data_IF_444253604659
#
_entry.id   IF_444253604659
#
_cell.length_a   1.000
_cell.length_b   1.000
_cell.length_c   1.000
_cell.angle_alpha   90.00
_cell.angle_beta   90.00
_cell.angle_gamma   90.00
#
_symmetry.space_group_name_H-M   'P 1'
#
loop_
_entity.id
_entity.type
_entity.pdbx_description
1 polymer ?
#
# COMPACT_ATOMS: atom_id res chain seq x y z
N UNK A 1 -0.94 11.83 32.27
CA UNK A 1 -1.06 11.81 30.49
C UNK A 1 0.25 12.50 30.11
N UNK A 2 1.46 11.94 30.63
CA UNK A 2 2.82 12.68 29.58
C UNK A 2 3.22 11.69 28.42
N UNK A 3 3.20 10.24 28.86
CA UNK A 3 3.85 9.90 27.53
C UNK A 3 3.23 9.56 25.89
N UNK A 4 1.84 9.78 25.69
CA UNK A 4 1.48 10.31 24.52
C UNK A 4 1.80 11.65 23.91
N UNK A 5 2.09 12.45 24.73
CA UNK A 5 3.01 13.82 23.66
C UNK A 5 4.61 12.99 23.27
N UNK A 6 5.20 12.14 23.93
CA UNK A 6 6.48 11.86 23.61
C UNK A 6 6.53 10.99 22.77
N UNK A 7 5.04 9.89 22.50
CA UNK A 7 5.79 9.39 21.46
C UNK A 7 4.68 9.98 19.96
N UNK A 8 4.20 11.13 20.45
CA UNK A 8 3.70 12.18 19.10
C UNK A 8 5.13 12.63 18.50
N UNK A 9 6.12 13.05 19.25
CA UNK A 9 7.33 13.75 19.10
C UNK A 9 8.29 13.05 18.56
N UNK A 10 8.16 12.15 18.62
CA UNK A 10 9.50 11.01 18.00
C UNK A 10 8.61 10.54 16.97
N UNK A 11 7.44 10.21 16.46
CA UNK A 11 7.07 9.85 15.31
C UNK A 11 6.83 10.71 14.63
N UNK A 12 6.83 12.05 15.01
CA UNK A 12 6.79 13.10 14.17
C UNK A 12 8.42 13.20 13.24
N UNK A 13 9.42 13.17 14.22
CA UNK A 13 10.53 13.22 13.73
C UNK A 13 11.19 11.93 12.93
N UNK A 14 10.91 10.61 13.27
CA UNK A 14 10.86 9.88 12.40
C UNK A 14 10.22 10.01 11.36
N UNK A 15 8.83 10.53 10.95
CA UNK A 15 8.16 10.71 9.61
C UNK A 15 8.86 11.80 8.87
N UNK A 16 9.45 12.61 9.87
CA UNK A 16 10.08 14.13 9.19
C UNK A 16 12.44 13.50 8.37
N UNK A 17 12.07 12.64 9.08
CA UNK A 17 13.51 12.19 8.49
C UNK A 17 13.11 11.25 7.21
N UNK A 18 11.86 10.59 7.16
CA UNK A 18 11.90 9.25 6.21
C UNK A 18 11.16 10.67 4.99
N UNK A 19 10.12 11.10 5.67
CA UNK A 19 9.61 12.42 4.54
C UNK A 19 10.32 13.18 3.96
N UNK A 20 11.54 13.28 4.04
CA UNK A 20 12.59 14.39 3.13
C UNK A 20 11.70 14.85 1.67
N UNK A 21 11.73 16.17 1.37
CA UNK A 21 11.23 16.65 0.56
C UNK A 21 11.78 16.19 -0.77
N UNK A 22 13.11 15.92 -0.67
CA UNK A 22 14.20 15.23 -1.76
C UNK A 22 13.18 14.19 -2.70
N UNK A 23 13.63 13.29 -1.47
CA UNK A 23 12.79 11.76 -1.29
C UNK A 23 11.55 11.86 -1.93
N UNK A 24 11.03 12.72 -1.42
CA UNK A 24 9.25 12.24 -2.05
C UNK A 24 9.54 13.38 -3.24
N UNK A 25 9.86 14.02 -4.03
CA UNK A 25 10.09 14.69 -5.45
C UNK A 25 10.62 13.62 -6.56
N UNK A 26 11.51 12.75 -5.95
CA UNK A 26 12.28 11.27 -6.26
C UNK A 26 10.97 10.95 -6.66
N UNK A 27 10.58 10.54 -5.52
CA UNK A 27 9.86 8.81 -5.61
C UNK A 27 8.79 9.50 -6.86
N UNK A 28 7.67 10.86 -6.49
CA UNK A 28 6.54 11.04 -7.40
C UNK A 28 7.27 11.50 -8.53
N UNK A 29 8.31 11.48 -8.71
CA UNK A 29 8.99 11.73 -10.42
C UNK A 29 9.43 10.44 -11.00
N UNK A 30 9.39 9.26 -10.49
CA UNK A 30 9.60 7.95 -10.78
C UNK A 30 7.97 7.41 -11.28
N UNK A 31 7.10 7.68 -10.18
CA UNK A 31 5.89 7.68 -10.17
C UNK A 31 5.19 8.20 -11.87
N UNK A 32 5.07 9.38 -11.65
CA UNK A 32 4.59 10.37 -12.76
C UNK A 32 5.82 9.55 -13.81
N UNK A 33 7.10 9.37 -13.82
CA UNK A 33 7.49 8.61 -15.34
C UNK A 33 7.09 7.54 -15.72
N UNK A 34 6.82 6.33 -14.70
CA UNK A 34 6.23 5.02 -15.24
C UNK A 34 4.66 5.09 -15.08
N UNK A 35 3.74 6.19 -14.75
CA UNK A 35 2.51 6.76 -15.84
C UNK A 35 2.52 6.83 -17.06
N UNK A 36 3.38 7.43 -17.27
CA UNK A 36 4.01 8.37 -18.77
C UNK A 36 4.15 7.21 -19.64
N UNK A 37 5.09 6.50 -18.90
CA UNK A 37 5.68 5.17 -19.83
C UNK A 37 4.61 3.83 -20.42
N UNK A 38 4.06 3.59 -19.09
CA UNK A 38 2.70 2.25 -19.12
C UNK A 38 1.60 3.09 -19.79
N UNK A 39 1.13 4.17 -19.97
CA UNK A 39 -0.13 4.79 -20.18
C UNK A 39 -0.21 5.41 -21.04
N UNK A 40 0.61 6.27 -21.29
CA UNK A 40 0.87 6.82 -22.50
C UNK A 40 1.29 6.92 -23.74
N UNK A 41 2.64 6.54 -23.35
CA UNK A 41 4.02 6.06 -24.52
C UNK A 41 3.72 4.41 -24.41
N UNK A 42 2.43 3.22 -23.36
CA UNK A 42 2.43 2.02 -23.97
C UNK A 42 3.47 1.50 -24.02
N UNK A 43 4.71 1.39 -23.73
CA UNK A 43 5.83 0.87 -23.81
C UNK A 43 5.89 -0.46 -23.52
N UNK A 44 6.69 -1.59 -24.29
CA UNK A 44 6.85 -3.05 -23.63
C UNK A 44 7.40 -3.21 -22.15
N UNK A 45 6.99 -4.21 -21.31
CA UNK A 45 7.75 -4.16 -20.02
C UNK A 45 8.71 -4.10 -20.09
N UNK A 46 9.62 -4.89 -20.64
CA UNK A 46 10.94 -4.55 -20.95
C UNK A 46 11.56 -3.01 -20.71
N UNK A 47 11.19 -2.21 -21.11
CA UNK A 47 11.50 -0.78 -21.46
C UNK A 47 10.87 -0.41 -19.71
N UNK A 48 10.27 -0.72 -18.99
CA UNK A 48 9.76 0.11 -17.87
C UNK A 48 9.83 -0.95 -16.33
N UNK A 49 10.32 -1.94 -16.11
CA UNK A 49 10.48 -2.72 -15.34
C UNK A 49 10.90 -2.57 -14.43
N UNK A 50 12.82 -1.71 -14.98
CA UNK A 50 13.89 -1.44 -14.28
C UNK A 50 13.05 -0.61 -13.09
N UNK A 51 12.53 0.46 -13.61
CA UNK A 51 11.25 2.21 -13.01
C UNK A 51 10.54 1.53 -11.76
N UNK A 52 9.90 0.19 -12.22
CA UNK A 52 9.00 -0.54 -11.46
C UNK A 52 9.44 -1.09 -10.08
N UNK A 53 10.67 -1.79 -10.11
CA UNK A 53 11.05 -2.52 -9.10
C UNK A 53 11.84 -1.60 -8.34
N UNK A 54 12.40 -0.61 -8.92
CA UNK A 54 12.94 0.79 -7.85
C UNK A 54 12.24 1.23 -7.47
N UNK A 55 10.59 1.73 -7.76
CA UNK A 55 9.49 2.07 -6.87
C UNK A 55 8.92 1.35 -5.83
N UNK A 56 9.02 0.00 -6.23
CA UNK A 56 8.43 -1.34 -5.23
C UNK A 56 9.46 -1.29 -3.94
N UNK A 57 10.44 -1.35 -4.50
CA UNK A 57 11.46 -1.29 -3.70
C UNK A 57 11.54 -0.19 -2.44
N UNK A 58 11.69 0.73 -2.93
CA UNK A 58 11.79 2.05 -2.32
C UNK A 58 10.48 2.37 -1.71
N UNK A 59 8.97 2.01 -2.01
CA UNK A 59 7.64 1.99 -1.23
C UNK A 59 8.19 0.77 -0.14
N UNK A 60 8.40 -0.43 -0.35
CA UNK A 60 8.94 -1.56 0.24
C UNK A 60 9.25 -1.28 1.52
N UNK A 61 10.51 -0.24 1.45
CA UNK A 61 11.64 0.18 2.59
C UNK A 61 11.40 1.14 3.58
N UNK A 62 10.41 1.77 2.72
CA UNK A 62 9.56 2.63 3.29
C UNK A 62 8.79 2.35 4.58
N UNK A 63 7.83 0.91 4.28
CA UNK A 63 6.73 0.59 4.72
C UNK A 63 7.21 -0.46 6.17
N UNK A 64 8.63 -1.24 5.18
CA UNK A 64 9.17 -1.79 6.56
C UNK A 64 9.70 -0.92 8.12
N UNK A 65 10.29 0.37 7.25
CA UNK A 65 11.28 1.04 7.68
C UNK A 65 9.89 2.11 9.10
N UNK A 66 8.94 2.23 8.54
CA UNK A 66 8.25 2.74 9.39
C UNK A 66 6.77 1.84 10.10
N UNK A 67 6.78 0.45 10.02
CA UNK A 67 6.76 -0.63 10.82
C UNK A 67 7.76 -0.87 11.87
N UNK A 68 9.09 -0.72 11.70
CA UNK A 68 9.88 -1.26 12.51
C UNK A 68 10.37 -0.14 13.89
N UNK A 69 9.72 0.96 13.11
CA UNK A 69 9.68 2.58 14.37
C UNK A 69 8.21 2.51 14.39
N UNK A 70 7.20 2.03 14.60
CA UNK A 70 6.27 1.65 15.01
C UNK A 70 5.24 3.22 14.65
N UNK A 71 5.34 3.98 13.74
CA UNK A 71 4.60 4.73 13.04
C UNK A 71 3.51 4.80 13.40
N UNK A 72 2.88 3.52 12.68
CA UNK A 72 1.55 3.30 12.38
C UNK A 72 0.80 2.98 13.72
N UNK A 73 0.30 3.85 14.66
CA UNK A 73 -0.22 3.73 16.04
C UNK A 73 -1.88 3.20 15.96
N UNK A 74 -2.36 2.29 16.89
CA UNK A 74 -3.77 2.27 16.92
C UNK A 74 -4.00 3.16 17.67
N UNK A 75 -5.23 3.86 17.38
CA UNK A 75 -5.81 5.02 18.26
C UNK A 75 -6.30 4.39 19.81
N UNK A 76 -6.23 4.63 20.69
CA UNK A 76 -6.16 4.26 22.21
C UNK A 76 -7.83 4.25 22.65
N UNK A 77 -8.98 5.14 21.77
CA UNK A 77 -10.19 4.74 21.81
C UNK A 77 -10.97 4.12 21.06
N UNK A 78 -11.99 3.26 21.85
CA UNK A 78 -12.53 1.85 20.85
C UNK A 78 -13.16 2.75 19.64
N UNK A 79 -13.86 3.94 19.81
CA UNK A 79 -14.29 4.72 19.15
C UNK A 79 -13.45 4.70 17.39
N UNK A 80 -12.81 5.46 18.02
CA UNK A 80 -11.26 5.58 16.63
C UNK A 80 -10.71 4.53 16.24
N UNK A 81 -10.95 3.10 16.86
CA UNK A 81 -10.37 1.84 16.70
C UNK A 81 -11.73 1.03 15.61
N UNK A 82 -12.70 1.70 15.67
CA UNK A 82 -13.77 0.75 15.00
C UNK A 82 -14.13 1.76 13.56
N UNK A 83 -13.51 2.72 13.85
CA UNK A 83 -13.80 4.15 12.42
C UNK A 83 -12.28 3.51 11.80
N UNK A 84 -11.23 3.34 11.92
CA UNK A 84 -10.16 2.57 11.77
C UNK A 84 -10.56 1.47 10.95
N UNK A 85 -10.73 0.40 11.30
CA UNK A 85 -11.22 -0.85 11.08
C UNK A 85 -12.49 -0.32 9.66
N UNK A 86 -13.28 0.41 9.64
CA UNK A 86 -14.14 0.59 8.30
C UNK A 86 -12.91 1.31 7.40
N UNK A 87 -12.37 2.47 7.38
CA UNK A 87 -11.34 2.80 7.18
C UNK A 87 -10.25 1.85 6.41
N UNK A 88 -9.86 0.69 6.88
CA UNK A 88 -9.10 -0.35 6.61
C UNK A 88 -10.04 -1.47 5.57
N UNK A 89 -11.07 -1.35 5.97
CA UNK A 89 -12.24 -1.94 4.93
C UNK A 89 -12.35 -1.72 3.44
N UNK A 90 -12.73 -0.03 3.77
CA UNK A 90 -13.17 0.81 2.68
C UNK A 90 -11.30 0.97 1.59
N UNK A 91 -10.22 0.62 2.35
CA UNK A 91 -8.83 0.90 1.27
C UNK A 91 -9.00 -0.73 0.92
N UNK A 92 -9.12 -1.59 1.33
CA UNK A 92 -9.45 -3.24 0.84
C UNK A 92 -10.71 -3.03 -0.26
N UNK A 93 -11.52 -2.77 -0.25
CA UNK A 93 -12.42 -2.50 -1.21
C UNK A 93 -12.01 -2.05 -2.89
N UNK A 94 -11.24 -0.79 -2.56
CA UNK A 94 -10.61 0.39 -3.49
C UNK A 94 -9.58 -0.37 -3.81
N UNK A 95 -8.77 -0.82 -3.50
CA UNK A 95 -7.51 -1.52 -3.83
C UNK A 95 -7.73 -3.22 -4.68
N UNK A 96 -9.23 -3.57 -4.54
CA UNK A 96 -9.76 -4.78 -5.24
C UNK A 96 -10.67 -4.01 -6.22
N UNK A 97 -11.39 -3.49 -6.43
CA UNK A 97 -11.58 -2.69 -7.50
C UNK A 97 -10.67 -2.09 -8.44
N UNK A 98 -9.37 -1.75 -7.88
CA UNK A 98 -8.08 -1.07 -8.99
C UNK A 98 -7.82 -2.43 -9.41
N UNK A 99 -7.66 -3.31 -8.76
CA UNK A 99 -7.32 -4.86 -9.47
C UNK A 99 -7.71 -5.16 -10.85
N UNK A 100 -9.44 -5.64 -10.46
CA UNK A 100 -10.13 -6.24 -10.81
C UNK A 100 -10.38 -5.67 -12.37
N UNK A 101 -10.16 -4.02 -12.17
CA UNK A 101 -10.21 -3.47 -13.51
C UNK A 101 -9.01 -3.81 -14.26
N UNK A 102 -7.53 -3.59 -13.53
CA UNK A 102 -6.76 -3.81 -13.77
C UNK A 102 -6.68 -5.51 -14.76
N UNK A 103 -7.12 -6.51 -14.51
CA UNK A 103 -7.30 -7.97 -14.88
C UNK A 103 -8.02 -7.76 -15.74
N UNK A 104 -9.37 -7.03 -16.13
CA UNK A 104 -10.27 -7.16 -17.35
C UNK A 104 -9.54 -6.45 -18.30
N UNK A 105 -8.49 -4.90 -18.28
CA UNK A 105 -8.13 -4.50 -19.01
C UNK A 105 -7.50 -5.15 -19.69
N UNK A 106 -6.55 -6.25 -18.84
CA UNK A 106 -5.25 -6.83 -19.63
C UNK A 106 -5.87 -8.22 -20.92
N UNK A 107 -6.97 -8.65 -19.55
CA UNK A 107 -7.18 -9.69 -20.49
C UNK A 107 -7.89 -9.23 -22.08
N UNK A 108 -8.53 -7.94 -22.02
CA UNK A 108 -9.09 -7.64 -22.91
C UNK A 108 -8.11 -7.14 -24.58
N UNK A 109 -6.84 -6.87 -23.63
CA UNK A 109 -5.64 -7.00 -24.76
C UNK A 109 -4.98 -7.97 -24.99
N UNK A 110 -5.30 -9.41 -24.39
CA UNK A 110 -4.90 -10.24 -24.99
C UNK A 110 -6.42 -11.12 -25.82
N UNK A 111 -7.25 -10.85 -26.32
CA UNK A 111 -8.40 -11.24 -26.55
C UNK A 111 -8.61 -11.90 -28.37
N UNK A 112 -7.80 -12.81 -28.39
CA UNK A 112 -8.30 -13.17 -29.93
C UNK A 112 -8.99 -14.58 -29.52
N UNK A 113 -9.63 -14.73 -28.35
CA UNK A 113 -10.64 -16.45 -28.24
C UNK A 113 -10.80 -16.76 -27.08
N UNK A 114 -11.87 -15.31 -25.98
CA UNK A 114 -11.31 -15.88 -24.83
C UNK A 114 -13.24 -16.27 -23.93
N UNK A 115 -13.33 -17.20 -23.98
CA UNK A 115 -14.70 -17.67 -23.26
C UNK A 115 -14.33 -16.99 -21.85
N UNK A 116 -15.71 -15.77 -22.23
CA UNK A 116 -15.84 -14.37 -21.32
C UNK A 116 -16.65 -14.77 -20.05
N UNK A 117 -17.09 -15.82 -19.88
CA UNK A 117 -18.16 -16.28 -18.57
C UNK A 117 -16.83 -16.76 -17.94
N UNK A 118 -15.52 -17.67 -18.37
CA UNK A 118 -14.64 -17.52 -17.57
C UNK A 118 -13.42 -16.83 -16.60
N UNK A 119 -13.28 -15.90 -17.96
CA UNK A 119 -12.38 -14.72 -17.56
C UNK A 119 -13.11 -14.49 -16.22
N UNK A 120 -14.41 -13.85 -16.50
CA UNK A 120 -14.99 -13.08 -15.04
C UNK A 120 -15.39 -14.24 -14.00
N UNK A 121 -15.76 -15.54 -14.27
CA UNK A 121 -15.49 -16.06 -13.00
C UNK A 121 -14.18 -15.94 -12.51
N UNK A 122 -12.87 -16.28 -13.24
CA UNK A 122 -11.51 -15.88 -12.73
C UNK A 122 -11.27 -14.93 -11.76
N UNK A 123 -11.70 -13.74 -12.36
CA UNK A 123 -11.49 -12.25 -12.19
C UNK A 123 -12.28 -11.76 -10.68
N UNK A 124 -13.19 -12.36 -10.79
CA UNK A 124 -14.34 -12.35 -9.29
C UNK A 124 -13.40 -13.16 -8.33
N UNK A 125 -13.01 -14.57 -8.34
CA UNK A 125 -12.70 -15.11 -7.44
C UNK A 125 -11.47 -14.69 -6.86
N UNK A 126 -10.43 -14.38 -7.96
CA UNK A 126 -9.19 -13.77 -7.46
C UNK A 126 -9.29 -12.07 -6.89
N UNK A 127 -10.32 -11.56 -7.52
CA UNK A 127 -10.98 -10.15 -6.75
C UNK A 127 -11.26 -10.28 -4.91
N UNK A 128 -12.26 -11.29 -4.73
CA UNK A 128 -12.00 -12.38 -2.94
C UNK A 128 -11.10 -12.25 -2.43
N UNK A 129 -10.02 -13.20 -3.13
CA UNK A 129 -8.84 -13.44 -2.47
C UNK A 129 -8.43 -12.03 -2.00
N UNK A 130 -7.70 -11.40 -3.08
CA UNK A 130 -7.21 -10.10 -3.09
C UNK A 130 -7.74 -9.48 -2.06
N UNK A 131 -9.01 -9.14 -2.18
CA UNK A 131 -9.85 -8.50 -1.15
C UNK A 131 -9.56 -8.77 0.59
N UNK A 132 -9.27 -10.36 0.62
CA UNK A 132 -9.17 -10.68 1.88
C UNK A 132 -7.47 -10.79 1.71
N UNK A 133 -6.39 -11.09 1.18
CA UNK A 133 -5.27 -10.57 1.23
C UNK A 133 -4.62 -9.56 1.72
N UNK A 134 -5.55 -8.42 1.12
CA UNK A 134 -5.00 -7.21 1.25
C UNK A 134 -5.45 -6.40 2.22
N UNK A 135 -6.67 -6.81 2.47
CA UNK A 135 -7.30 -6.38 3.69
C UNK A 135 -6.34 -7.33 5.53
N UNK A 136 -5.96 -8.40 5.32
CA UNK A 136 -5.35 -8.92 6.19
C UNK A 136 -4.15 -8.17 6.61
N UNK A 137 -3.40 -8.58 5.42
CA UNK A 137 -1.65 -7.50 5.13
C UNK A 137 -2.15 -6.23 5.60
N UNK A 138 -2.87 -5.52 5.75
CA UNK A 138 -2.72 -4.44 6.48
C UNK A 138 -3.28 -4.08 7.61
N UNK A 139 -4.02 -4.74 8.25
CA UNK A 139 -4.12 -5.03 9.50
C UNK A 139 -2.85 -5.65 10.32
N UNK A 140 -2.35 -7.04 9.54
CA UNK A 140 -0.89 -7.54 10.19
C UNK A 140 0.04 -6.39 10.25
N UNK A 141 0.53 -5.36 9.31
CA UNK A 141 1.37 -4.29 9.40
C UNK A 141 1.08 -3.53 10.35
N UNK A 142 -0.53 -2.97 10.25
CA UNK A 142 -0.31 -1.89 11.76
C UNK A 142 -0.07 -2.69 13.04
N UNK A 143 -0.64 -3.81 13.28
CA UNK A 143 -0.42 -4.94 14.62
C UNK A 143 0.82 -4.87 14.93
N UNK A 144 1.80 -5.23 13.80
CA UNK A 144 3.06 -5.32 13.99
C UNK A 144 3.62 -3.99 14.63
N UNK A 145 3.75 -2.71 14.07
CA UNK A 145 4.21 -1.78 14.06
C UNK A 145 3.13 -0.89 15.71
N UNK A 146 2.39 -1.56 15.94
CA UNK A 146 2.42 -0.62 17.32
C UNK A 146 2.50 -1.61 18.12
N UNK A 147 2.83 -3.05 18.11
CA UNK A 147 3.95 -3.83 19.33
C UNK A 147 5.08 -3.20 19.18
N UNK A 148 6.16 -2.86 18.09
CA UNK A 148 7.47 -2.02 17.82
C UNK A 148 7.06 -0.58 18.86
N UNK A 149 6.10 -0.31 18.70
CA UNK A 149 5.94 1.02 19.39
C UNK A 149 5.79 0.92 20.71
N UNK A 150 5.06 0.15 21.06
CA UNK A 150 5.41 -0.13 22.63
C UNK A 150 6.64 -0.66 23.43
N UNK A 151 6.90 -1.94 22.17
CA UNK A 151 8.46 -2.17 22.96
C UNK A 151 9.52 -1.65 23.17
N UNK A 152 9.50 -0.01 22.31
CA UNK A 152 10.64 1.47 22.66
C UNK A 152 10.25 2.20 23.77
N UNK A 153 8.58 1.85 24.41
CA UNK A 153 8.68 2.48 25.76
C UNK A 153 9.06 1.94 27.01
N UNK A 154 9.26 0.90 27.08
CA UNK A 154 9.45 -0.35 27.93
C UNK A 154 11.04 -0.59 27.99
N UNK A 155 11.96 0.25 27.08
CA UNK A 155 13.68 0.21 27.07
C UNK A 155 14.00 1.63 26.93
#
# INVERSE_FOLDING_TARGET
>A
MRGTRIKDERIITEVQKISTYGFMIVLVGLLVSLFVKVFILQWDFKYWWDSFVIVMVACSYITVRCVKDGIYLLPSNEGAVRQYKKNNFIGGVVSTIIWAALMILSDLKEAGDLQIAKSIMSTLVGSVLFFIGITWIQWFIIKRSNRNADKKLEG
#
